data_IF_169517872045
#
_entry.id   IF_169517872045
#
_cell.length_a   1.000
_cell.length_b   1.000
_cell.length_c   1.000
_cell.angle_alpha   90.00
_cell.angle_beta   90.00
_cell.angle_gamma   90.00
#
_symmetry.space_group_name_H-M   'P 1'
#
loop_
_entity.id
_entity.type
_entity.pdbx_description
1 polymer ?
#
# COMPACT_ATOMS: atom_id res chain seq x y z
N UNK A 1 -31.01 3.84 2.86
CA UNK A 1 -29.40 3.20 2.66
C UNK A 1 -29.46 1.67 3.73
N UNK A 2 -29.79 0.72 3.38
CA UNK A 2 -29.79 -0.36 4.01
C UNK A 2 -27.60 -0.91 4.11
N UNK A 3 -28.31 -1.42 4.78
CA UNK A 3 -26.26 -1.87 4.82
C UNK A 3 -25.83 -2.95 3.77
N UNK A 4 -26.15 -3.17 2.80
CA UNK A 4 -26.47 -3.73 1.10
C UNK A 4 -25.67 -3.22 0.53
N UNK A 5 -25.78 -2.02 0.40
CA UNK A 5 -25.67 -1.63 -0.67
C UNK A 5 -23.79 -0.47 -0.27
N UNK A 6 -23.01 -1.20 0.54
CA UNK A 6 -22.13 -0.19 1.10
C UNK A 6 -21.00 -1.28 1.05
N UNK A 7 -20.18 -0.78 -0.31
CA UNK A 7 -19.13 -1.82 -0.13
C UNK A 7 -17.90 -0.91 0.34
N UNK A 8 -16.74 -1.48 1.28
CA UNK A 8 -15.38 -1.25 2.12
C UNK A 8 -14.75 -1.29 1.33
N UNK A 9 -13.52 -0.82 0.62
CA UNK A 9 -11.88 -1.04 0.71
C UNK A 9 -11.11 -1.33 2.09
N UNK A 10 -10.36 -2.28 2.57
CA UNK A 10 -9.58 -2.70 3.08
C UNK A 10 -8.13 -1.89 2.43
N UNK A 11 -7.24 -0.88 3.12
CA UNK A 11 -6.03 -0.39 3.12
C UNK A 11 -4.92 -1.33 3.81
N UNK A 12 -4.12 -1.48 3.22
CA UNK A 12 -2.92 -1.55 3.97
C UNK A 12 -1.51 -1.10 2.89
N UNK A 13 -0.41 -0.91 3.93
CA UNK A 13 0.43 0.09 3.89
C UNK A 13 2.08 -0.45 4.43
N UNK A 14 3.22 -0.75 3.74
CA UNK A 14 4.17 -0.53 4.43
C UNK A 14 5.08 0.80 3.87
N UNK A 15 5.61 0.99 4.56
CA UNK A 15 6.73 2.40 4.99
C UNK A 15 8.01 2.64 5.67
N UNK A 16 8.56 3.50 4.81
CA UNK A 16 10.06 3.74 5.26
C UNK A 16 10.21 3.78 7.01
N UNK A 17 9.18 4.36 7.46
CA UNK A 17 8.99 4.69 8.45
C UNK A 17 7.86 5.09 9.66
N UNK A 18 7.35 5.66 10.24
CA UNK A 18 6.43 5.66 10.57
C UNK A 18 5.37 7.38 10.80
N UNK A 19 6.79 8.65 10.62
CA UNK A 19 6.44 9.54 10.58
C UNK A 19 6.72 10.07 8.97
N UNK A 20 5.60 10.73 7.83
CA UNK A 20 5.77 11.51 6.99
C UNK A 20 6.24 12.94 6.95
N UNK A 21 5.73 13.15 8.47
CA UNK A 21 6.91 14.81 8.40
C UNK A 21 7.65 14.64 8.34
N UNK A 22 9.06 13.80 9.02
CA UNK A 22 10.04 13.32 8.63
C UNK A 22 10.21 12.19 7.07
N UNK A 23 9.65 12.69 6.22
CA UNK A 23 9.84 12.54 5.01
C UNK A 23 9.52 10.80 4.49
N UNK A 24 9.08 9.91 6.01
CA UNK A 24 8.99 9.01 5.57
C UNK A 24 7.89 8.46 4.05
N UNK A 25 8.43 7.26 3.41
CA UNK A 25 7.43 7.26 2.41
C UNK A 25 6.74 5.76 2.67
N UNK A 26 6.28 5.81 1.05
CA UNK A 26 5.67 4.22 1.30
C UNK A 26 6.35 3.31 0.24
N UNK A 27 6.18 1.94 0.96
CA UNK A 27 6.79 1.30 -0.07
C UNK A 27 6.50 0.07 -0.82
N UNK A 28 4.87 -0.81 0.11
CA UNK A 28 4.03 -0.99 -0.32
C UNK A 28 2.56 -0.49 -0.50
N UNK A 29 1.69 -0.71 -1.12
CA UNK A 29 0.35 -0.70 -0.78
C UNK A 29 -0.78 -1.29 -1.52
N UNK A 30 -1.65 -2.04 -0.79
CA UNK A 30 -2.27 -3.02 -1.01
C UNK A 30 -4.10 -2.67 -0.67
N UNK A 31 -5.03 -2.58 -1.47
CA UNK A 31 -6.21 -2.19 -1.28
C UNK A 31 -7.12 -3.31 -1.91
N UNK A 32 -8.30 -3.79 -0.75
CA UNK A 32 -9.10 -5.05 -1.29
C UNK A 32 -10.52 -4.42 -1.10
N UNK A 33 -11.29 -4.45 -2.29
CA UNK A 33 -12.55 -4.07 -1.93
C UNK A 33 -13.59 -5.26 -1.50
N UNK A 34 -14.48 -5.18 -0.56
CA UNK A 34 -15.27 -6.12 -0.13
C UNK A 34 -16.73 -5.40 -0.62
N UNK A 35 -17.59 -6.43 -0.45
CA UNK A 35 -18.97 -6.27 -0.99
C UNK A 35 -19.57 -6.43 1.15
N UNK A 36 -21.21 -5.81 1.28
CA UNK A 36 -21.55 -5.55 2.40
C UNK A 36 -21.28 -6.63 3.35
N UNK A 37 -21.14 -7.91 2.80
CA UNK A 37 -21.15 -9.28 3.11
C UNK A 37 -19.27 -9.72 3.67
N UNK A 38 -18.35 -8.59 3.62
CA UNK A 38 -17.02 -8.67 3.24
C UNK A 38 -16.16 -9.77 2.60
N UNK A 39 -16.92 -9.96 1.34
CA UNK A 39 -16.33 -10.68 0.62
C UNK A 39 -15.63 -10.34 -0.84
N UNK A 40 -14.19 -10.38 -0.91
CA UNK A 40 -13.52 -9.69 -1.89
C UNK A 40 -14.18 -9.86 -3.34
N UNK A 41 -14.39 -8.43 -3.62
CA UNK A 41 -14.75 -8.04 -5.09
C UNK A 41 -14.16 -7.38 -5.67
N UNK A 42 -12.69 -7.33 -5.50
CA UNK A 42 -11.20 -6.60 -6.14
C UNK A 42 -10.35 -6.26 -5.49
N UNK A 43 -9.21 -6.60 -5.90
CA UNK A 43 -7.70 -6.44 -5.03
C UNK A 43 -6.54 -5.98 -6.02
N UNK A 44 -6.25 -4.92 -5.39
CA UNK A 44 -4.81 -4.01 -5.62
C UNK A 44 -4.04 -4.41 -5.43
N UNK A 45 -2.39 -4.76 -5.31
CA UNK A 45 -1.62 -4.71 -4.72
C UNK A 45 -0.26 -3.85 -6.09
N UNK A 46 0.48 -2.82 -5.22
CA UNK A 46 1.80 -2.71 -5.94
C UNK A 46 3.46 -2.23 -4.97
N UNK A 47 4.51 -2.76 -5.12
CA UNK A 47 5.11 -2.28 -4.02
C UNK A 47 5.11 -0.82 -5.20
N UNK A 48 5.86 0.48 -4.40
CA UNK A 48 6.91 1.71 -4.77
C UNK A 48 7.52 1.48 -3.89
N UNK A 49 8.62 2.47 -5.04
CA UNK A 49 9.87 2.81 -5.08
C UNK A 49 9.87 3.80 -4.55
N UNK A 50 10.63 4.30 -3.14
CA UNK A 50 10.01 5.22 -2.06
C UNK A 50 11.59 6.24 -2.68
N UNK A 51 12.31 5.66 -3.33
CA UNK A 51 13.23 7.11 -4.03
C UNK A 51 14.52 7.30 -2.69
N UNK A 52 13.84 5.97 -1.92
CA UNK A 52 15.19 6.20 -0.81
C UNK A 52 15.55 4.87 -0.54
N UNK A 53 16.29 4.65 0.93
CA UNK A 53 16.32 3.35 1.99
C UNK A 53 14.85 3.12 2.33
N UNK A 54 14.78 1.66 1.49
CA UNK A 54 13.28 0.82 1.93
C UNK A 54 12.92 0.97 3.52
N UNK A 55 14.23 1.06 4.23
CA UNK A 55 13.59 1.42 5.88
C UNK A 55 13.66 -0.09 6.56
N UNK A 56 12.79 -0.72 7.80
CA UNK A 56 13.02 -1.84 8.35
C UNK A 56 12.61 -2.93 7.60
N UNK A 57 13.44 -3.37 6.70
CA UNK A 57 13.45 -5.13 6.31
C UNK A 57 12.60 -5.92 7.05
N UNK A 58 13.60 -5.85 8.39
CA UNK A 58 13.67 -6.85 9.09
C UNK A 58 11.80 -6.80 9.87
N UNK A 59 10.49 -5.96 9.75
CA UNK A 59 9.46 -5.90 9.59
C UNK A 59 8.59 -6.43 8.87
N UNK A 60 8.74 -5.09 7.59
CA UNK A 60 7.94 -5.89 6.22
C UNK A 60 8.55 -6.45 5.64
N UNK A 61 9.71 -6.82 5.28
CA UNK A 61 10.27 -7.95 4.75
C UNK A 61 10.79 -7.56 3.05
N UNK A 62 10.37 -6.50 2.85
CA UNK A 62 10.66 -6.00 1.76
C UNK A 62 11.81 -5.21 1.82
N UNK A 63 13.10 -5.49 0.94
CA UNK A 63 14.07 -4.99 0.07
C UNK A 63 14.21 -3.87 -0.73
N UNK A 64 15.38 -3.49 -0.61
CA UNK A 64 15.88 -2.38 -1.96
C UNK A 64 15.88 -3.30 -3.03
N UNK A 65 15.87 -4.28 -3.36
CA UNK A 65 15.95 -4.76 -4.72
C UNK A 65 14.64 -5.73 -5.09
N UNK A 66 13.68 -5.47 -4.40
CA UNK A 66 12.30 -5.43 -4.66
C UNK A 66 11.54 -4.79 -4.77
N UNK A 67 11.86 -2.91 -4.99
CA UNK A 67 11.34 -1.97 -5.10
C UNK A 67 12.50 -1.42 -6.24
N UNK A 68 13.24 -2.06 -6.56
CA UNK A 68 14.50 -1.64 -7.58
C UNK A 68 14.00 -1.06 -9.12
N UNK A 69 13.03 -2.13 -9.52
CA UNK A 69 12.22 -1.64 -10.74
C UNK A 69 10.57 -1.37 -10.38
N UNK A 70 10.16 -1.07 -9.36
CA UNK A 70 9.05 -0.23 -8.78
C UNK A 70 8.23 0.88 -9.59
N UNK A 71 7.29 1.50 -9.66
CA UNK A 71 7.18 2.50 -9.93
C UNK A 71 7.07 3.47 -9.00
N UNK A 72 7.29 4.69 -9.00
CA UNK A 72 7.36 5.81 -7.88
C UNK A 72 6.14 5.90 -7.32
N UNK A 73 5.99 6.25 -6.51
CA UNK A 73 4.57 6.97 -5.55
C UNK A 73 3.94 8.20 -6.50
N UNK A 74 4.48 8.93 -7.27
CA UNK A 74 3.88 9.53 -8.76
C UNK A 74 3.46 9.14 -9.66
N UNK A 75 3.98 7.70 -9.80
CA UNK A 75 3.69 7.28 -11.23
C UNK A 75 2.10 6.45 -11.02
N UNK A 76 1.67 5.98 -9.65
CA UNK A 76 0.70 5.27 -9.16
C UNK A 76 -0.69 5.86 -8.22
N UNK A 77 0.19 7.30 -8.22
CA UNK A 77 -1.31 7.96 -7.50
C UNK A 77 -1.39 9.08 -8.55
N UNK A 78 -2.62 9.30 -9.21
CA UNK A 78 -3.14 10.09 -10.45
C UNK A 78 -3.75 11.46 -9.59
#
# INVERSE_FOLDING_TARGET
MTSDDIDFVVVDVETTGISPNHGDRIVEFAAIRLNSNAEPIDTYTTLINPGRDVGPTYIHGISQEDVANAPSFEDVAG
#
